data_IF_616499691586
#
_entry.id   IF_616499691586
#
_cell.length_a   1.000
_cell.length_b   1.000
_cell.length_c   1.000
_cell.angle_alpha   90.00
_cell.angle_beta   90.00
_cell.angle_gamma   90.00
#
_symmetry.space_group_name_H-M   'P 1'
#
loop_
_entity.id
_entity.type
_entity.pdbx_description
1 polymer ?
#
# COMPACT_ATOMS: atom_id res chain seq x y z
N UNK A 1 3.11 -6.14 -15.80
CA UNK A 1 2.10 -7.08 -14.40
C UNK A 1 0.64 -6.77 -14.14
N UNK A 2 -0.01 -7.47 -14.21
CA UNK A 2 -1.28 -7.09 -13.89
C UNK A 2 -1.84 -6.90 -12.03
N UNK A 3 -2.80 -6.02 -12.09
CA UNK A 3 -2.71 -5.05 -10.60
C UNK A 3 -3.91 -4.41 -10.77
N UNK A 4 -4.36 -4.51 -9.22
CA UNK A 4 -5.67 -3.75 -9.31
C UNK A 4 -5.79 -3.03 -7.69
N UNK A 5 -6.65 -1.95 -8.04
CA UNK A 5 -6.76 -1.11 -6.91
C UNK A 5 -8.11 -0.84 -6.89
N UNK A 6 -9.07 -1.10 -5.46
CA UNK A 6 -9.85 -0.93 -4.70
C UNK A 6 -10.02 0.63 -4.00
N UNK A 7 -11.32 1.16 -4.61
CA UNK A 7 -11.57 2.76 -3.93
C UNK A 7 -12.88 2.72 -4.38
N UNK A 8 -13.00 4.19 -4.00
CA UNK A 8 -14.64 4.38 -4.71
C UNK A 8 -14.86 5.25 -5.56
N UNK A 9 -16.19 5.05 -6.41
CA UNK A 9 -16.30 5.75 -7.55
C UNK A 9 -15.72 7.07 -8.12
N UNK A 10 -15.47 7.94 -6.88
CA UNK A 10 -15.35 9.19 -7.12
C UNK A 10 -14.03 9.52 -7.28
N UNK A 11 -13.55 8.55 -6.61
CA UNK A 11 -12.08 8.28 -6.57
C UNK A 11 -11.05 7.41 -8.19
N UNK A 12 -11.80 6.74 -8.25
CA UNK A 12 -11.84 5.96 -10.19
C UNK A 12 -12.12 6.65 -10.58
N UNK A 13 -12.65 7.78 -11.28
CA UNK A 13 -13.21 8.46 -11.93
C UNK A 13 -12.06 9.70 -12.21
N UNK A 14 -11.48 10.21 -10.80
CA UNK A 14 -10.40 11.42 -10.82
C UNK A 14 -9.03 10.73 -11.07
N UNK A 15 -8.45 9.16 -10.72
CA UNK A 15 -7.63 8.81 -11.56
C UNK A 15 -7.92 8.34 -13.32
N UNK A 16 -8.59 7.90 -13.83
CA UNK A 16 -9.02 7.63 -15.25
C UNK A 16 -8.90 9.16 -15.83
N UNK A 17 -9.27 9.94 -15.21
CA UNK A 17 -9.52 11.16 -16.40
C UNK A 17 -8.17 12.28 -15.91
N UNK A 18 -7.34 12.13 -14.88
CA UNK A 18 -6.61 12.90 -14.24
C UNK A 18 -4.93 12.44 -14.30
N UNK A 19 -5.24 11.02 -14.04
CA UNK A 19 -3.78 9.94 -13.96
C UNK A 19 -3.58 10.33 -12.05
N UNK A 20 -3.18 9.19 -11.68
CA UNK A 20 -2.54 8.55 -10.35
C UNK A 20 -1.96 9.97 -9.60
N UNK A 21 -2.64 10.49 -8.85
CA UNK A 21 -1.52 11.48 -7.62
C UNK A 21 -1.30 10.36 -6.42
N UNK A 22 -0.43 10.32 -6.14
CA UNK A 22 0.24 9.60 -5.53
C UNK A 22 0.14 10.23 -4.32
N UNK A 23 0.10 11.58 -3.72
CA UNK A 23 0.08 12.38 -2.58
C UNK A 23 -1.01 12.39 -1.84
N UNK A 24 -2.14 11.88 -2.97
CA UNK A 24 -3.98 12.01 -2.28
C UNK A 24 -3.24 10.37 -1.35
N UNK A 25 -2.71 9.34 -0.87
CA UNK A 25 -2.63 8.92 -0.25
C UNK A 25 -2.20 8.85 0.94
N UNK A 26 -2.95 8.24 1.80
CA UNK A 26 -2.98 8.49 3.29
C UNK A 26 -1.61 8.13 3.85
N UNK A 27 -0.69 9.16 5.42
CA UNK A 27 -0.12 8.87 5.93
C UNK A 27 0.16 7.50 7.16
N UNK A 28 1.25 7.00 7.04
CA UNK A 28 0.86 5.69 8.31
C UNK A 28 0.56 4.33 7.58
N UNK A 29 0.07 3.99 6.16
CA UNK A 29 0.67 2.87 5.63
C UNK A 29 1.92 2.05 5.78
N UNK A 30 1.49 0.52 5.42
CA UNK A 30 2.63 -0.04 5.79
C UNK A 30 4.21 0.32 5.05
N UNK A 31 3.80 1.11 3.76
CA UNK A 31 5.04 0.79 2.90
C UNK A 31 4.82 2.60 2.26
N UNK A 32 4.55 3.31 3.66
CA UNK A 32 4.77 4.99 3.17
C UNK A 32 3.72 5.29 2.19
N UNK A 33 3.59 7.01 2.05
CA UNK A 33 2.16 7.55 1.43
C UNK A 33 2.29 7.03 -0.54
N UNK A 34 1.23 6.51 -0.82
CA UNK A 34 1.77 6.25 -2.36
C UNK A 34 0.28 5.49 -2.73
N UNK A 35 0.37 5.61 -4.40
CA UNK A 35 -0.78 3.89 -4.71
C UNK A 35 -0.38 2.83 -4.14
N UNK A 36 -1.58 2.28 -3.82
CA UNK A 36 -1.82 1.06 -3.57
C UNK A 36 -2.60 0.16 -4.45
N UNK A 37 -1.65 -1.04 -4.63
CA UNK A 37 -2.33 -1.77 -5.55
C UNK A 37 -2.45 -3.38 -5.43
N UNK A 38 -2.45 -4.01 -5.89
CA UNK A 38 -2.67 -5.58 -5.45
C UNK A 38 -2.95 -6.69 -6.64
N UNK A 39 -2.17 -7.66 -6.79
CA UNK A 39 -2.24 -8.90 -7.64
C UNK A 39 -3.57 -9.58 -7.57
N UNK A 40 -4.19 -9.09 -6.42
CA UNK A 40 -5.31 -10.04 -5.92
C UNK A 40 -6.58 -9.24 -6.22
N UNK A 41 -7.59 -9.30 -7.50
CA UNK A 41 -8.53 -8.92 -7.44
C UNK A 41 -9.42 -9.39 -6.44
N UNK A 42 -9.85 -10.53 -5.96
CA UNK A 42 -10.38 -10.18 -4.53
C UNK A 42 -10.17 -9.42 -3.27
N UNK A 43 -8.92 -9.51 -3.28
CA UNK A 43 -7.85 -8.13 -2.44
C UNK A 43 -8.97 -7.27 -2.47
N UNK A 44 -8.45 -6.21 -3.87
CA UNK A 44 -9.23 -4.96 -4.15
C UNK A 44 -10.80 -4.61 -4.02
N UNK A 45 -11.23 -6.29 -4.44
CA UNK A 45 -12.82 -5.96 -3.76
C UNK A 45 -12.81 -5.75 -2.36
N UNK A 46 -12.60 -6.56 -1.73
CA UNK A 46 -12.53 -6.43 -0.36
C UNK A 46 -11.92 -4.91 -0.18
N UNK A 47 -11.28 -4.57 -0.13
CA UNK A 47 -10.47 -2.98 -0.56
C UNK A 47 -12.04 -1.52 -0.60
N UNK A 48 -12.25 -2.21 -1.57
CA UNK A 48 -13.38 -1.53 -2.47
C UNK A 48 -14.31 -0.88 -1.36
N UNK A 49 -15.07 -2.23 -0.85
CA UNK A 49 -16.43 -2.64 -0.44
C UNK A 49 -16.39 -1.76 1.40
N UNK A 50 -15.11 -0.97 1.60
CA UNK A 50 -14.83 -0.34 2.61
C UNK A 50 -15.41 0.59 2.38
N UNK A 51 -15.63 1.45 0.99
CA UNK A 51 -16.18 2.65 1.22
C UNK A 51 -17.73 2.65 0.51
N UNK A 52 -18.62 3.76 0.46
CA UNK A 52 -19.44 4.08 0.17
C UNK A 52 -19.97 3.98 -1.00
N UNK A 53 -19.00 3.65 -2.58
CA UNK A 53 -19.50 3.53 -3.64
C UNK A 53 -18.28 2.23 -4.09
N UNK A 54 -18.09 1.53 -4.04
CA UNK A 54 -17.19 0.43 -4.13
C UNK A 54 -17.12 0.43 -6.16
N UNK A 55 -15.49 0.62 -6.18
CA UNK A 55 -15.41 0.47 -7.52
C UNK A 55 -13.47 -0.20 -7.78
N UNK A 56 -13.40 -0.79 -8.16
CA UNK A 56 -12.10 -1.74 -8.64
C UNK A 56 -11.59 -1.13 -10.40
N UNK A 57 -10.73 -0.94 -9.87
CA UNK A 57 -9.84 -0.86 -11.15
C UNK A 57 -8.71 -1.56 -11.51
N UNK A 58 -8.30 -2.14 -12.93
CA UNK A 58 -7.33 -2.72 -13.62
C UNK A 58 -6.29 -2.17 -14.10
N UNK A 59 -5.04 -2.28 -14.00
CA UNK A 59 -4.13 -1.78 -14.62
C UNK A 59 -2.92 -2.84 -14.71
N UNK A 60 -2.04 -2.63 -15.66
CA UNK A 60 -0.60 -2.58 -16.18
C UNK A 60 0.55 -2.10 -15.89
N UNK A 61 0.89 -2.71 -14.56
CA UNK A 61 2.79 -1.83 -14.08
C UNK A 61 3.88 -2.82 -15.41
N UNK A 62 4.76 -1.80 -16.24
CA UNK A 62 6.08 -1.83 -16.34
C UNK A 62 6.95 -1.92 -15.19
N UNK A 63 7.64 -2.85 -15.10
CA UNK A 63 8.35 -2.84 -14.35
C UNK A 63 9.97 -2.61 -14.57
N UNK A 64 10.18 -2.35 -16.25
CA UNK A 64 11.68 -1.93 -16.09
C UNK A 64 11.98 -0.62 -15.91
N UNK A 65 13.69 -0.61 -15.88
CA UNK A 65 13.82 0.51 -15.02
C UNK A 65 14.00 1.33 -13.67
N UNK A 66 12.43 0.30 -13.31
CA UNK A 66 12.11 0.73 -12.19
C UNK A 66 12.96 0.03 -10.68
N UNK A 67 13.46 0.63 -9.32
CA UNK A 67 14.25 0.51 -8.18
C UNK A 67 13.02 -0.12 -7.48
N UNK A 68 12.74 -1.16 -7.36
CA UNK A 68 11.69 -2.32 -6.58
C UNK A 68 12.27 -2.46 -5.88
N UNK A 69 11.80 -2.62 -4.38
CA UNK A 69 12.02 -3.43 -3.12
C UNK A 69 10.89 -4.33 -2.92
N UNK A 70 11.31 -5.72 -2.70
CA UNK A 70 10.29 -6.68 -2.48
C UNK A 70 10.22 -7.50 -1.12
N UNK A 71 9.67 -8.19 -0.10
CA UNK A 71 9.52 -8.61 0.69
C UNK A 71 8.07 -10.04 0.27
N UNK A 72 9.61 -11.01 0.21
CA UNK A 72 8.26 -12.43 -0.23
C UNK A 72 7.85 -12.58 0.85
N UNK A 73 8.40 -12.58 2.35
CA UNK A 73 7.64 -13.54 3.44
C UNK A 73 7.76 -11.84 4.60
N UNK A 74 6.90 -12.04 5.44
CA UNK A 74 6.62 -11.41 6.98
C UNK A 74 8.08 -11.57 7.61
N UNK A 75 9.37 -11.26 7.38
CA UNK A 75 10.77 -11.20 8.34
C UNK A 75 10.90 -10.55 8.93
N UNK A 76 12.03 -10.27 9.50
CA UNK A 76 11.87 -9.08 10.63
C UNK A 76 12.30 -7.77 10.16
N UNK A 77 12.81 -7.79 8.79
CA UNK A 77 13.20 -6.42 8.02
C UNK A 77 11.91 -5.84 7.53
N UNK A 78 10.83 -6.83 6.73
CA UNK A 78 10.03 -6.54 6.36
C UNK A 78 8.80 -5.85 7.83
N UNK A 79 8.97 -6.35 9.02
CA UNK A 79 8.08 -5.68 9.88
C UNK A 79 8.75 -4.53 10.47
N UNK A 80 10.00 -4.30 10.51
CA UNK A 80 11.01 -2.81 10.70
C UNK A 80 10.34 -2.25 9.86
N UNK A 81 10.37 -2.36 8.57
CA UNK A 81 9.99 -1.53 7.40
C UNK A 81 8.41 -0.83 7.61
N UNK A 82 7.49 -1.90 7.71
CA UNK A 82 6.20 -1.72 8.02
C UNK A 82 5.88 -0.39 9.52
N UNK A 83 6.89 -0.95 10.47
CA UNK A 83 6.41 -0.50 11.91
C UNK A 83 6.94 1.45 11.98
N UNK A 84 8.02 0.77 11.00
CA UNK A 84 8.49 2.69 10.33
C UNK A 84 7.82 3.05 10.02
N UNK A 85 7.14 3.26 9.21
CA UNK A 85 6.27 3.86 8.04
C UNK A 85 5.01 4.31 8.92
N UNK A 86 4.37 3.11 9.55
CA UNK A 86 3.16 3.07 10.52
C UNK A 86 3.41 4.25 11.67
N UNK A 87 4.64 4.18 11.88
CA UNK A 87 4.82 5.50 13.39
C UNK A 87 5.75 6.61 12.88
N UNK A 88 5.48 6.90 11.69
CA UNK A 88 6.20 7.87 11.03
C UNK A 88 7.08 8.62 11.15
N UNK A 89 8.98 7.24 11.25
CA UNK A 89 9.34 7.53 11.15
C UNK A 89 10.29 7.47 10.17
N UNK A 90 11.28 8.19 9.81
CA UNK A 90 11.92 8.30 8.93
C UNK A 90 12.28 7.26 8.01
N UNK A 91 12.13 6.66 7.12
CA UNK A 91 12.19 5.83 6.21
C UNK A 91 13.56 6.39 5.24
N UNK A 92 14.81 6.02 5.21
CA UNK A 92 15.72 6.18 4.03
C UNK A 92 15.84 5.19 2.82
N UNK A 93 15.26 5.55 1.99
CA UNK A 93 14.81 4.48 1.36
C UNK A 93 14.34 5.35 -0.03
N UNK A 94 14.83 5.42 -1.21
CA UNK A 94 14.19 5.84 -2.55
C UNK A 94 14.09 4.78 -3.78
N UNK A 95 12.81 4.00 -2.99
CA UNK A 95 12.32 3.04 -3.94
C UNK A 95 11.06 3.35 -4.87
N UNK A 96 11.14 3.08 -6.36
CA UNK A 96 9.87 3.79 -7.16
C UNK A 96 8.66 2.82 -6.60
N UNK A 97 9.11 1.40 -6.46
CA UNK A 97 7.77 0.54 -5.93
C UNK A 97 8.31 -0.41 -4.79
N UNK A 98 7.21 -0.67 -3.97
CA UNK A 98 7.73 -1.74 -2.50
C UNK A 98 6.64 -2.74 -2.72
N UNK A 99 6.72 -3.70 -2.55
CA UNK A 99 5.75 -5.24 -2.61
C UNK A 99 6.03 -5.83 -1.15
N UNK A 100 4.60 -6.35 -0.71
CA UNK A 100 5.04 -7.77 0.21
C UNK A 100 3.61 -8.38 0.92
N UNK A 101 3.98 -9.03 2.14
CA UNK A 101 2.72 -8.98 2.85
C UNK A 101 2.17 -7.36 3.49
N UNK A 102 0.71 -7.64 3.44
CA UNK A 102 -0.07 -7.13 4.15
C UNK A 102 0.16 -7.39 5.65
N UNK A 103 0.02 -6.07 6.49
CA UNK A 103 -0.33 -6.28 7.70
C UNK A 103 -1.50 -6.04 8.45
N UNK A 104 -2.21 -6.62 9.02
CA UNK A 104 -3.40 -6.86 9.34
C UNK A 104 -3.69 -5.95 10.84
N UNK A 105 -2.39 -5.27 11.51
CA UNK A 105 -2.76 -4.85 12.62
C UNK A 105 -2.90 -3.39 12.53
N UNK A 106 -3.97 -2.98 13.15
CA UNK A 106 -4.64 -1.63 13.34
C UNK A 106 -3.62 -0.58 13.50
N UNK A 107 -3.46 0.22 12.17
CA UNK A 107 -2.65 1.43 11.91
C UNK A 107 -2.82 2.31 13.68
N UNK A 108 -4.00 2.94 13.30
CA UNK A 108 -4.37 3.91 14.46
C UNK A 108 -4.19 3.79 15.58
N UNK A 109 -4.44 2.11 15.92
CA UNK A 109 -4.24 1.41 17.45
C UNK A 109 -2.48 1.64 17.76
N UNK A 110 -1.86 1.25 16.84
CA UNK A 110 -0.40 1.09 16.98
C UNK A 110 0.14 2.23 17.41
N UNK A 111 -0.12 3.87 16.47
CA UNK A 111 0.11 4.69 16.69
C UNK A 111 0.06 5.00 18.14
N UNK A 112 -1.20 4.97 18.00
CA UNK A 112 -2.01 5.69 19.46
C UNK A 112 -0.84 5.23 20.87
N UNK A 113 -1.22 3.55 20.69
CA UNK A 113 -0.38 3.15 21.92
C UNK A 113 1.09 3.82 21.69
N UNK A 114 2.25 3.76 20.85
CA UNK A 114 3.74 4.04 21.15
C UNK A 114 3.38 5.63 21.38
N UNK A 115 2.42 6.79 21.06
CA UNK A 115 2.89 8.18 21.13
C UNK A 115 2.33 8.17 22.80
N UNK A 116 1.50 6.91 23.70
CA UNK A 116 1.51 7.05 24.65
C UNK A 116 2.48 6.35 25.61
N UNK A 117 3.82 6.01 25.09
CA UNK A 117 5.02 4.79 25.50
C UNK A 117 3.74 3.82 26.33
N UNK A 118 3.49 3.28 25.04
CA UNK A 118 2.69 2.25 25.78
C UNK A 118 3.21 1.23 24.81
N UNK A 119 3.70 1.45 23.80
CA UNK A 119 4.76 0.35 22.70
C UNK A 119 5.37 0.65 22.06
N UNK A 120 6.26 -0.26 22.68
CA UNK A 120 8.06 0.15 21.33
C UNK A 120 8.09 0.09 20.83
N UNK A 121 9.12 0.31 19.68
CA UNK A 121 9.23 0.00 18.68
C UNK A 121 9.48 -1.62 17.91
N UNK A 122 10.52 -2.38 18.88
CA UNK A 122 10.57 -3.26 19.19
C UNK A 122 8.91 -4.85 19.19
N UNK A 123 8.47 -3.78 20.33
CA UNK A 123 7.17 -4.79 20.59
C UNK A 123 6.31 -4.48 20.12
N UNK A 124 6.37 -3.43 18.50
CA UNK A 124 5.44 -3.28 17.43
C UNK A 124 5.91 -4.13 16.24
N UNK A 125 7.17 -4.48 16.13
CA UNK A 125 7.69 -5.08 15.25
C UNK A 125 7.29 -6.76 15.43
N UNK A 126 7.27 -7.15 16.20
CA UNK A 126 6.92 -8.64 16.75
C UNK A 126 5.22 -8.99 16.56
N UNK A 127 4.46 -7.95 16.91
CA UNK A 127 3.40 -7.52 16.69
C UNK A 127 2.96 -7.77 15.30
N UNK A 128 3.87 -7.05 14.64
CA UNK A 128 3.28 -7.07 13.24
C UNK A 128 3.71 -8.02 12.43
N UNK A 129 4.70 -8.92 12.76
CA UNK A 129 5.26 -10.10 12.01
C UNK A 129 4.18 -11.18 12.00
N UNK A 130 3.17 -11.34 13.26
CA UNK A 130 2.11 -11.95 13.39
C UNK A 130 1.09 -12.15 12.52
N UNK A 131 0.86 -10.93 12.34
CA UNK A 131 -0.63 -10.64 11.52
C UNK A 131 -0.43 -10.28 10.05
N UNK A 132 -0.86 -11.03 8.91
CA UNK A 132 -0.80 -10.59 7.83
C UNK A 132 -2.16 -10.89 7.28
N UNK A 133 -2.39 -10.20 6.30
CA UNK A 133 -3.61 -11.16 5.82
C UNK A 133 -3.36 -10.50 4.00
N UNK A 134 -2.94 -10.46 2.90
CA UNK A 134 -2.91 -10.80 1.51
C UNK A 134 -1.47 -10.14 1.01
N UNK A 135 -1.63 -9.53 -0.28
CA UNK A 135 0.06 -8.93 -0.77
C UNK A 135 -0.48 -7.62 -1.15
N UNK A 136 -0.11 -6.86 -1.20
CA UNK A 136 0.21 -5.28 -1.55
C UNK A 136 1.36 -5.11 -2.47
N UNK A 137 1.28 -3.84 -3.13
CA UNK A 137 2.26 -2.83 -3.70
C UNK A 137 2.02 -2.01 -3.74
N UNK A 138 2.89 -0.70 -3.69
CA UNK A 138 3.12 0.79 -3.43
C UNK A 138 3.87 1.34 -4.80
N UNK A 139 2.95 1.85 -5.19
CA UNK A 139 3.76 3.17 -6.26
C UNK A 139 4.11 4.23 -5.69
N UNK A 140 5.24 4.58 -5.33
CA UNK A 140 5.86 5.75 -4.69
C UNK A 140 6.14 7.16 -5.29
N UNK A 141 6.67 7.01 -6.49
CA UNK A 141 7.20 8.01 -7.63
C UNK A 141 6.48 8.59 -8.50
N UNK A 142 6.47 9.62 -9.42
CA UNK A 142 6.09 9.89 -10.35
C UNK A 142 6.69 9.19 -11.73
N UNK A 143 8.04 8.40 -11.46
CA UNK A 143 8.62 7.58 -12.80
C UNK A 143 7.74 6.66 -12.50
N UNK A 144 7.57 5.82 -11.26
CA UNK A 144 6.61 4.50 -11.45
C UNK A 144 5.27 4.52 -12.05
N UNK A 145 4.29 6.32 -11.33
CA UNK A 145 3.46 6.33 -12.09
C UNK A 145 3.77 6.65 -13.79
N UNK A 146 4.51 7.02 -14.41
CA UNK A 146 4.43 6.72 -15.94
C UNK A 146 4.57 5.04 -16.40
N UNK A 147 4.88 4.39 -15.54
CA UNK A 147 5.13 3.00 -16.04
C UNK A 147 3.62 2.32 -15.86
N UNK A 148 2.47 2.82 -15.38
CA UNK A 148 1.23 2.66 -15.12
C UNK A 148 0.45 2.66 -16.19
N UNK A 149 0.22 1.09 -17.00
CA UNK A 149 -0.54 1.39 -18.01
C UNK A 149 -2.34 1.09 -18.51
N UNK A 150 -3.12 0.86 -19.17
CA UNK A 150 -4.31 0.41 -19.77
C UNK A 150 -5.11 0.37 -18.24
N UNK A 151 -5.49 1.21 -17.50
CA UNK A 151 -5.94 1.83 -16.58
C UNK A 151 -7.65 1.89 -16.73
N UNK A 152 -8.28 0.73 -16.34
CA UNK A 152 -9.52 0.77 -16.70
C UNK A 152 -10.38 0.04 -15.18
N UNK A 153 -11.68 0.53 -15.34
CA UNK A 153 -13.04 0.12 -14.63
C UNK A 153 -13.12 -1.41 -14.24
N UNK A 154 -13.32 -2.60 -13.76
CA UNK A 154 -13.81 -3.72 -13.19
C UNK A 154 -14.92 -3.96 -12.90
N UNK A 155 -15.45 -4.83 -13.87
CA UNK A 155 -17.01 -5.20 -13.31
C UNK A 155 -17.23 -5.73 -11.80
N UNK A 156 -17.49 -6.02 -11.22
CA UNK A 156 -17.42 -6.44 -9.67
C UNK A 156 -18.66 -6.57 -8.87
#
# INVERSE_FOLDING_TARGET
MKLYHGTDLFSAEQILQKGIDISAGRKGLDFGTGFYVTPRLTQAIIWAKGTLAPCVLSMELDEDGLIIKGFDKPNKEWAEFVVRNRLRLPVCVDYDCVYGPMADYGVSRMYAKYMANKLTVEQAIEKVRQDTNGWQWVVLTERAVKNVHDIRKVEI
#
